data_IF_521273735194
#
_entry.id   IF_521273735194
#
_cell.length_a   1.000
_cell.length_b   1.000
_cell.length_c   1.000
_cell.angle_alpha   90.00
_cell.angle_beta   90.00
_cell.angle_gamma   90.00
#
_symmetry.space_group_name_H-M   'P 1'
#
loop_
_entity.id
_entity.type
_entity.pdbx_description
1 polymer ?
#
# COMPACT_ATOMS: atom_id res chain seq x y z
N UNK A 1 25.09 48.20 -16.30
CA UNK A 1 25.27 46.76 -16.19
C UNK A 1 23.59 46.27 -16.10
N UNK A 2 22.95 45.24 -17.10
CA UNK A 2 21.96 45.02 -16.56
C UNK A 2 21.38 44.31 -15.56
N UNK A 3 20.85 44.22 -14.44
CA UNK A 3 20.50 43.14 -14.00
C UNK A 3 19.33 42.37 -14.74
N UNK A 4 19.77 41.22 -14.93
CA UNK A 4 19.69 39.86 -15.57
C UNK A 4 18.35 39.68 -14.02
N UNK A 5 17.54 39.56 -14.15
CA UNK A 5 16.43 39.22 -13.10
C UNK A 5 16.03 37.90 -14.04
N UNK A 6 16.56 36.91 -13.20
CA UNK A 6 16.40 35.68 -13.55
C UNK A 6 14.54 35.26 -13.78
N UNK A 7 14.07 34.58 -14.19
CA UNK A 7 12.80 33.83 -14.39
C UNK A 7 11.89 33.45 -12.91
N UNK A 8 11.00 34.30 -12.63
CA UNK A 8 10.81 33.97 -11.19
C UNK A 8 9.96 32.80 -11.60
N UNK A 9 10.71 31.43 -10.98
CA UNK A 9 9.96 30.63 -10.97
C UNK A 9 8.91 30.12 -9.60
N UNK A 10 7.96 30.87 -9.59
CA UNK A 10 6.78 30.20 -8.48
C UNK A 10 6.22 28.29 -9.30
N UNK A 11 6.27 27.68 -7.98
CA UNK A 11 5.93 26.17 -8.66
C UNK A 11 4.73 25.61 -7.47
N UNK A 12 3.71 25.50 -7.89
CA UNK A 12 2.56 24.97 -7.82
C UNK A 12 2.32 23.33 -7.82
N UNK A 13 2.22 22.36 -7.27
CA UNK A 13 1.84 20.91 -7.66
C UNK A 13 0.93 21.15 -7.54
N UNK A 14 -0.20 20.25 -8.80
CA UNK A 14 -1.72 20.06 -8.73
C UNK A 14 -1.56 18.72 -9.57
N UNK A 15 -2.49 17.21 -8.65
CA UNK A 15 -3.01 16.46 -9.77
C UNK A 15 -3.75 16.55 -10.26
N UNK A 16 -3.82 16.11 -11.53
CA UNK A 16 -5.20 16.26 -12.69
C UNK A 16 -5.09 14.67 -13.44
N UNK A 17 -6.35 14.58 -13.53
CA UNK A 17 -6.44 12.97 -14.14
C UNK A 17 -5.22 11.88 -12.96
N UNK A 18 -5.08 12.04 -11.99
CA UNK A 18 -3.91 11.00 -11.55
C UNK A 18 -2.78 10.98 -11.64
N UNK A 19 -1.86 12.26 -12.67
CA UNK A 19 -0.77 12.73 -13.28
C UNK A 19 -0.84 14.11 -12.26
N UNK A 20 0.97 14.14 -11.97
CA UNK A 20 1.25 15.98 -11.23
C UNK A 20 1.53 16.41 -12.33
N UNK A 21 0.95 17.75 -11.91
CA UNK A 21 1.25 19.17 -12.99
C UNK A 21 2.26 19.99 -12.38
N UNK A 22 2.80 20.67 -12.77
CA UNK A 22 3.26 21.98 -12.41
C UNK A 22 3.27 23.04 -12.91
N UNK A 23 2.71 24.06 -12.09
CA UNK A 23 3.13 25.51 -13.05
C UNK A 23 4.02 26.43 -12.15
N UNK A 24 4.10 26.89 -13.33
CA UNK A 24 5.24 28.03 -13.46
C UNK A 24 5.18 29.22 -14.65
N UNK A 25 5.28 30.12 -13.87
CA UNK A 25 4.97 31.64 -14.54
C UNK A 25 5.77 32.10 -14.94
N UNK A 26 6.34 32.47 -16.48
CA UNK A 26 7.35 32.78 -17.20
C UNK A 26 7.21 34.39 -17.85
N UNK A 27 8.17 34.86 -17.70
CA UNK A 27 8.50 36.73 -18.55
C UNK A 27 7.59 37.49 -17.86
N UNK A 28 7.68 38.49 -18.07
CA UNK A 28 7.71 40.19 -17.45
C UNK A 28 5.94 39.36 -17.30
N UNK A 29 5.15 39.32 -17.71
CA UNK A 29 3.46 39.19 -18.00
C UNK A 29 2.96 38.02 -17.40
N UNK A 30 4.17 37.48 -16.87
CA UNK A 30 3.38 36.42 -15.59
C UNK A 30 2.79 35.44 -16.34
N UNK A 31 3.21 34.65 -17.48
CA UNK A 31 2.16 33.76 -18.13
C UNK A 31 2.01 32.56 -17.64
N UNK A 32 1.35 31.95 -17.18
CA UNK A 32 0.86 30.63 -16.71
C UNK A 32 1.14 29.63 -17.35
N UNK A 33 2.26 28.78 -17.21
CA UNK A 33 2.17 27.56 -18.00
C UNK A 33 1.94 26.27 -16.92
N UNK A 34 1.06 24.91 -17.68
CA UNK A 34 0.81 23.75 -16.41
C UNK A 34 1.71 22.91 -17.55
N UNK A 35 2.14 22.15 -16.87
CA UNK A 35 3.22 20.95 -17.66
C UNK A 35 2.86 19.98 -16.67
N UNK A 36 3.05 18.45 -17.39
CA UNK A 36 3.11 17.21 -16.68
C UNK A 36 4.42 17.41 -16.39
N UNK A 37 4.39 17.28 -14.76
CA UNK A 37 6.15 16.79 -14.05
C UNK A 37 6.69 15.81 -14.63
N UNK A 38 6.59 14.77 -15.02
CA UNK A 38 7.55 13.63 -15.78
C UNK A 38 7.91 14.45 -17.12
N UNK A 39 7.43 15.38 -18.17
CA UNK A 39 7.77 16.25 -19.74
C UNK A 39 9.20 17.12 -19.16
N UNK A 40 8.70 17.76 -17.62
CA UNK A 40 9.87 18.99 -17.85
C UNK A 40 10.94 18.02 -16.59
N UNK A 41 10.91 17.04 -15.96
CA UNK A 41 12.00 16.15 -15.75
C UNK A 41 12.55 16.06 -16.55
N UNK A 42 12.57 16.04 -18.02
CA UNK A 42 14.03 15.64 -19.04
C UNK A 42 14.88 16.28 -18.92
N UNK A 43 14.56 17.54 -18.17
CA UNK A 43 15.56 18.15 -17.95
C UNK A 43 16.09 18.10 -16.53
N UNK A 44 17.98 17.60 -16.44
CA UNK A 44 18.15 17.62 -15.52
C UNK A 44 17.99 18.49 -14.19
N UNK A 45 18.39 19.71 -14.58
CA UNK A 45 17.73 20.82 -13.66
C UNK A 45 16.94 20.81 -12.64
N UNK A 46 15.67 20.20 -13.69
CA UNK A 46 14.07 20.41 -12.73
C UNK A 46 14.37 19.18 -12.34
N UNK A 47 14.53 18.53 -13.01
CA UNK A 47 15.04 16.60 -12.58
C UNK A 47 15.43 16.80 -10.72
N UNK A 48 16.02 17.57 -10.62
CA UNK A 48 17.34 17.50 -9.69
C UNK A 48 16.26 18.62 -8.20
N UNK A 49 15.39 19.54 -8.51
CA UNK A 49 15.01 20.29 -8.04
C UNK A 49 13.82 19.78 -7.71
N UNK A 50 12.53 18.74 -8.67
CA UNK A 50 11.07 18.65 -8.36
C UNK A 50 10.81 16.92 -7.95
N UNK A 51 12.12 16.22 -8.18
CA UNK A 51 12.98 14.67 -8.07
C UNK A 51 13.89 14.53 -7.41
N UNK A 52 13.92 15.41 -6.18
CA UNK A 52 15.62 15.60 -5.78
C UNK A 52 16.15 14.15 -5.20
N UNK A 53 15.07 13.02 -4.49
CA UNK A 53 15.50 11.45 -4.59
C UNK A 53 15.07 10.62 -5.04
N UNK A 54 14.99 11.31 -6.57
CA UNK A 54 14.35 9.99 -8.04
C UNK A 54 16.42 9.55 -7.76
N UNK A 55 16.61 8.31 -8.23
CA UNK A 55 17.84 8.00 -9.32
C UNK A 55 17.88 7.76 -10.67
N UNK A 56 18.78 8.12 -11.25
CA UNK A 56 18.80 8.43 -12.74
C UNK A 56 18.69 6.77 -12.93
N UNK A 57 17.68 6.71 -13.81
CA UNK A 57 16.94 5.91 -14.50
C UNK A 57 18.70 4.93 -15.13
N UNK A 58 19.73 5.44 -15.74
CA UNK A 58 20.88 4.60 -15.95
C UNK A 58 22.09 4.26 -15.12
N UNK A 59 21.17 4.44 -13.63
CA UNK A 59 21.69 3.88 -12.77
C UNK A 59 21.08 2.69 -12.12
N UNK A 60 20.05 1.98 -12.85
CA UNK A 60 19.13 0.99 -12.18
C UNK A 60 19.03 0.21 -13.09
N UNK A 61 18.81 0.69 -14.52
CA UNK A 61 19.01 -0.34 -15.58
C UNK A 61 17.58 -1.23 -15.49
N UNK A 62 17.05 -1.49 -14.78
CA UNK A 62 15.78 -2.18 -14.77
C UNK A 62 15.08 -2.20 -13.64
N UNK A 63 13.92 -2.45 -13.85
CA UNK A 63 12.51 -2.50 -13.00
C UNK A 63 12.31 -3.51 -11.63
N UNK A 64 12.42 -3.65 -10.81
CA UNK A 64 12.83 -4.49 -9.88
C UNK A 64 11.34 -5.66 -9.45
N UNK A 65 10.37 -5.13 -10.19
CA UNK A 65 9.09 -5.51 -9.90
C UNK A 65 9.03 -6.93 -11.07
N UNK A 66 9.42 -6.61 -12.32
CA UNK A 66 9.15 -7.35 -13.39
C UNK A 66 10.36 -7.69 -13.81
N UNK A 67 11.65 -7.25 -13.42
CA UNK A 67 12.84 -7.62 -13.62
C UNK A 67 13.17 -6.92 -15.75
N UNK A 68 12.07 -5.76 -16.11
CA UNK A 68 12.45 -5.37 -17.27
C UNK A 68 13.33 -4.32 -17.27
N UNK A 69 13.47 -4.20 -18.43
CA UNK A 69 14.95 -2.89 -18.55
C UNK A 69 13.71 -1.41 -18.46
N UNK A 70 14.63 -0.18 -17.57
CA UNK A 70 13.58 0.94 -18.26
C UNK A 70 13.10 1.49 -19.63
N UNK A 71 12.73 1.60 -20.35
CA UNK A 71 11.95 2.26 -21.69
C UNK A 71 11.18 3.48 -21.41
N UNK A 72 11.63 4.63 -21.09
CA UNK A 72 10.40 5.63 -20.93
C UNK A 72 9.85 6.40 -21.75
N UNK A 73 10.21 5.60 -23.06
CA UNK A 73 9.57 5.98 -24.53
C UNK A 73 8.34 4.74 -24.70
N UNK A 74 8.26 3.66 -23.95
CA UNK A 74 7.64 2.51 -23.96
C UNK A 74 6.48 2.12 -22.61
N UNK A 75 7.08 2.72 -21.50
CA UNK A 75 6.59 2.56 -20.49
C UNK A 75 6.81 3.36 -19.40
N UNK A 76 5.33 4.42 -19.01
CA UNK A 76 5.53 5.01 -18.03
C UNK A 76 6.19 4.42 -16.83
N UNK A 77 7.12 5.43 -16.05
CA UNK A 77 7.97 5.48 -14.92
C UNK A 77 7.44 6.07 -13.56
N UNK A 78 7.64 5.82 -12.25
CA UNK A 78 7.26 6.48 -11.68
C UNK A 78 8.39 6.19 -10.52
N UNK A 79 8.64 6.43 -9.30
CA UNK A 79 9.54 6.42 -8.11
C UNK A 79 9.22 6.64 -6.98
N UNK A 80 10.06 5.75 -5.88
CA UNK A 80 10.12 6.03 -4.70
C UNK A 80 10.14 7.35 -3.81
N UNK A 81 9.49 8.38 -3.93
CA UNK A 81 9.56 9.63 -3.34
C UNK A 81 9.70 9.42 -1.77
N UNK A 82 9.08 8.48 -0.96
CA UNK A 82 9.48 8.67 0.64
C UNK A 82 10.91 8.40 0.64
N UNK A 83 11.60 6.61 0.10
CA UNK A 83 12.18 6.39 0.95
C UNK A 83 13.69 6.25 -0.27
N UNK A 84 13.62 5.66 -0.65
CA UNK A 84 14.70 4.55 -1.46
C UNK A 84 15.10 5.81 -2.69
N UNK A 85 14.20 6.01 -3.64
CA UNK A 85 14.43 6.53 -4.51
C UNK A 85 14.23 6.33 -6.12
N UNK A 86 14.21 4.95 -6.10
CA UNK A 86 13.95 4.01 -6.72
C UNK A 86 13.00 3.82 -7.99
N UNK A 87 13.37 3.75 -9.25
CA UNK A 87 12.88 3.69 -10.13
C UNK A 87 11.69 2.16 -10.57
N UNK A 88 10.33 2.66 -11.00
CA UNK A 88 9.61 1.52 -11.27
C UNK A 88 8.65 1.76 -12.62
N UNK A 89 8.12 0.65 -13.23
CA UNK A 89 6.70 0.69 -14.37
C UNK A 89 5.47 1.12 -13.43
N UNK A 90 5.08 1.81 -13.96
CA UNK A 90 3.69 2.72 -13.51
C UNK A 90 2.83 1.30 -13.13
N UNK A 91 2.72 1.05 -14.17
CA UNK A 91 1.68 -0.39 -14.43
C UNK A 91 2.18 -1.50 -13.35
N UNK A 92 3.66 -1.63 -12.69
CA UNK A 92 4.11 -3.20 -11.95
C UNK A 92 3.76 -2.32 -10.55
N UNK A 93 3.99 -0.87 -10.40
CA UNK A 93 3.49 -0.32 -8.99
C UNK A 93 2.08 -0.14 -8.59
N UNK A 94 1.19 -0.39 -9.76
CA UNK A 94 -0.09 -0.21 -9.54
C UNK A 94 -0.92 -1.48 -9.46
N UNK A 95 0.15 -2.67 -9.83
CA UNK A 95 0.22 -3.97 -10.13
C UNK A 95 0.08 -4.40 -8.52
N UNK A 96 1.18 -3.99 -8.23
CA UNK A 96 1.90 -4.24 -6.67
C UNK A 96 0.73 -3.76 -5.54
N UNK A 97 0.32 -2.69 -6.11
CA UNK A 97 -0.65 -2.12 -4.95
C UNK A 97 -2.25 -3.08 -4.50
N UNK A 98 -2.41 -3.40 -5.84
CA UNK A 98 -3.36 -3.82 -5.90
C UNK A 98 -3.48 -5.18 -5.16
N UNK A 99 -2.33 -6.01 -5.75
CA UNK A 99 -2.01 -7.71 -5.60
C UNK A 99 -1.36 -7.65 -3.88
N UNK A 100 -0.38 -6.27 -3.46
CA UNK A 100 0.36 -6.44 -2.37
C UNK A 100 1.61 -7.37 -2.08
N UNK A 101 2.69 -6.76 -1.10
CA UNK A 101 3.27 -7.44 -0.31
C UNK A 101 3.48 -8.83 0.19
N UNK A 102 2.07 -8.36 1.10
CA UNK A 102 1.32 -9.71 1.33
C UNK A 102 0.64 -10.37 0.15
N UNK A 103 0.98 -10.91 -0.84
CA UNK A 103 0.44 -11.73 -1.64
C UNK A 103 -0.70 -12.32 -0.89
N UNK A 104 -2.04 -12.65 -1.79
CA UNK A 104 -2.45 -13.99 -0.96
C UNK A 104 -2.04 -15.15 -0.36
N UNK A 105 -0.59 -15.70 -1.50
CA UNK A 105 -0.13 -16.47 -1.08
C UNK A 105 0.88 -16.76 0.16
N UNK A 106 1.70 -15.50 0.48
CA UNK A 106 2.22 -15.20 1.92
C UNK A 106 1.20 -14.97 2.77
N UNK A 107 0.24 -14.95 2.85
CA UNK A 107 -1.49 -14.53 3.92
C UNK A 107 -1.41 -16.06 4.10
N UNK A 108 -1.72 -17.30 2.89
CA UNK A 108 -2.00 -18.50 3.01
C UNK A 108 -1.07 -19.12 3.29
N UNK A 109 0.26 -18.84 3.07
CA UNK A 109 1.18 -19.38 3.88
C UNK A 109 1.67 -19.88 5.62
N UNK A 110 1.23 -18.36 5.99
CA UNK A 110 0.71 -17.54 7.21
C UNK A 110 -0.14 -18.48 7.91
N UNK A 111 -1.14 -18.64 6.97
CA UNK A 111 -2.74 -18.92 7.85
C UNK A 111 -2.54 -20.51 7.49
N UNK A 112 -2.02 -21.05 6.93
CA UNK A 112 -1.74 -22.67 6.72
C UNK A 112 -0.81 -22.92 7.94
N UNK A 113 0.92 -22.29 8.14
CA UNK A 113 1.58 -22.91 9.38
C UNK A 113 0.69 -22.51 10.77
N UNK A 114 -0.10 -21.45 10.64
CA UNK A 114 -0.58 -20.95 11.98
C UNK A 114 -2.01 -22.06 12.33
N UNK A 115 -2.40 -22.71 11.58
CA UNK A 115 -3.51 -23.59 11.37
C UNK A 115 -3.40 -24.79 11.61
N UNK A 116 -2.16 -25.26 11.45
CA UNK A 116 -1.39 -26.90 10.76
C UNK A 116 -0.49 -26.69 12.45
N UNK A 117 0.58 -25.75 12.96
CA UNK A 117 0.87 -25.36 13.91
C UNK A 117 0.05 -25.17 15.28
N UNK A 118 -1.06 -24.77 15.02
CA UNK A 118 -1.78 -24.43 16.41
C UNK A 118 -1.85 -23.18 16.83
N UNK A 119 -0.98 -22.27 16.04
CA UNK A 119 -0.04 -21.21 16.70
C UNK A 119 -1.20 -20.02 16.55
N UNK A 120 -1.13 -19.41 17.50
CA UNK A 120 -1.88 -17.73 18.02
C UNK A 120 -0.94 -16.42 17.31
N UNK A 121 -1.07 -15.76 16.61
CA UNK A 121 -0.40 -15.02 17.09
C UNK A 121 -0.29 -14.11 18.31
N UNK A 122 0.83 -13.68 19.10
CA UNK A 122 0.50 -12.92 20.37
C UNK A 122 0.00 -11.83 20.67
N UNK A 123 -0.72 -11.05 21.56
CA UNK A 123 -1.36 -9.93 21.54
C UNK A 123 -0.11 -8.73 21.09
N UNK A 124 1.02 -8.89 21.08
CA UNK A 124 2.01 -8.01 21.23
C UNK A 124 2.35 -7.75 19.58
N UNK A 125 1.93 -8.98 18.55
CA UNK A 125 1.62 -9.43 17.17
C UNK A 125 0.74 -8.41 16.59
N UNK A 126 -0.60 -8.56 17.36
CA UNK A 126 -1.46 -7.90 17.21
C UNK A 126 -1.54 -6.19 16.96
N UNK A 127 -0.97 -6.09 18.47
CA UNK A 127 -0.87 -4.40 18.67
C UNK A 127 0.27 -4.23 17.30
N UNK A 128 1.22 -4.57 17.47
CA UNK A 128 2.29 -3.66 16.03
C UNK A 128 1.68 -3.76 14.90
N UNK A 129 0.97 -4.72 14.29
CA UNK A 129 -0.10 -5.01 13.14
C UNK A 129 -0.95 -3.40 13.11
N UNK A 130 -1.64 -3.65 13.77
CA UNK A 130 -2.79 -2.50 13.91
C UNK A 130 -2.10 -0.99 14.11
N UNK A 131 -1.01 -0.80 14.51
CA UNK A 131 0.00 0.22 14.95
C UNK A 131 0.20 0.69 13.31
N UNK A 132 1.18 -0.14 12.69
CA UNK A 132 1.58 -0.01 11.59
C UNK A 132 0.70 -0.06 10.17
N UNK A 133 -0.46 -0.76 10.05
CA UNK A 133 -1.30 -0.65 9.19
C UNK A 133 -2.66 0.55 8.72
N UNK A 134 -3.43 0.28 7.70
CA UNK A 134 -4.60 0.88 7.76
C UNK A 134 -5.65 -0.01 7.71
N UNK A 135 -7.00 0.71 8.60
CA UNK A 135 -8.33 0.07 8.51
C UNK A 135 -8.60 -1.03 7.44
N UNK A 136 -8.25 -1.16 6.18
CA UNK A 136 -8.41 -2.04 4.90
C UNK A 136 -7.29 -2.93 4.40
N UNK A 137 -6.52 -2.79 5.21
CA UNK A 137 -5.24 -3.90 5.39
C UNK A 137 -5.63 -5.31 5.39
N UNK A 138 -5.26 -6.41 4.09
CA UNK A 138 -5.20 -7.36 4.24
C UNK A 138 -4.86 -8.25 5.75
N UNK A 139 -3.79 -7.86 6.38
CA UNK A 139 -3.27 -8.27 7.47
C UNK A 139 -3.75 -8.10 8.52
N UNK A 140 -4.54 -7.15 8.49
CA UNK A 140 -5.53 -6.81 10.00
C UNK A 140 -6.73 -7.68 9.48
N UNK A 141 -7.12 -7.82 8.46
CA UNK A 141 -8.63 -9.39 8.20
C UNK A 141 -8.18 -10.25 7.95
N UNK A 142 -6.36 -10.75 8.21
CA UNK A 142 -5.88 -12.16 8.34
C UNK A 142 -5.99 -12.54 10.13
N UNK A 143 -5.46 -11.89 10.93
CA UNK A 143 -5.08 -11.62 11.92
C UNK A 143 -6.75 -11.55 12.86
N UNK A 144 -7.73 -11.05 12.27
CA UNK A 144 -9.40 -11.28 12.59
C UNK A 144 -9.82 -12.88 12.11
N UNK A 145 -9.84 -13.17 10.76
CA UNK A 145 -9.88 -14.38 10.61
C UNK A 145 -9.07 -15.85 11.58
N UNK A 146 -7.54 -15.61 11.71
CA UNK A 146 -7.57 -16.56 12.10
C UNK A 146 -7.61 -16.29 13.53
N UNK A 147 -8.00 -15.54 14.70
CA UNK A 147 -8.05 -15.44 15.93
C UNK A 147 -9.56 -16.05 15.82
N UNK A 148 -10.77 -16.14 15.02
CA UNK A 148 -12.12 -16.17 15.10
C UNK A 148 -12.08 -17.99 15.31
N UNK A 149 -10.61 -18.58 14.00
CA UNK A 149 -10.70 -19.91 13.67
C UNK A 149 -10.24 -20.67 14.63
N UNK A 150 -9.25 -19.81 15.28
CA UNK A 150 -8.39 -20.70 16.62
C UNK A 150 -8.92 -21.06 17.65
N UNK A 151 -10.17 -19.85 18.27
CA UNK A 151 -10.56 -19.98 19.33
C UNK A 151 -11.99 -20.60 19.56
N UNK A 152 -12.34 -21.22 18.49
CA UNK A 152 -13.48 -22.25 18.53
C UNK A 152 -13.08 -23.78 18.85
N UNK A 153 -11.76 -23.99 18.60
CA UNK A 153 -11.03 -25.50 18.66
C UNK A 153 -10.16 -25.57 20.31
N UNK A 154 -10.82 -24.98 21.81
CA UNK A 154 -10.72 -25.18 22.43
C UNK A 154 -9.58 -23.88 23.12
N UNK A 155 -9.16 -23.21 22.70
CA UNK A 155 -8.10 -22.17 22.92
C UNK A 155 -9.14 -21.27 23.45
N UNK A 156 -9.79 -21.16 24.88
CA UNK A 156 -10.49 -19.87 25.64
C UNK A 156 -9.31 -18.45 25.65
N UNK A 157 -8.21 -18.50 24.92
CA UNK A 157 -7.25 -18.10 25.53
C UNK A 157 -7.53 -16.22 25.12
N UNK A 158 -8.06 -16.11 24.00
CA UNK A 158 -8.11 -14.88 23.05
C UNK A 158 -9.35 -13.75 23.95
N UNK A 159 -10.24 -14.63 24.43
CA UNK A 159 -11.65 -14.23 25.00
C UNK A 159 -10.78 -14.11 27.19
N UNK A 160 -9.95 -15.05 27.33
CA UNK A 160 -8.90 -14.71 28.45
C UNK A 160 -7.71 -13.17 28.68
N UNK A 161 -7.44 -12.61 27.37
CA UNK A 161 -6.81 -11.58 27.07
C UNK A 161 -7.22 -10.44 26.31
N UNK A 162 -8.77 -10.55 26.76
CA UNK A 162 -9.39 -9.93 25.14
C UNK A 162 -9.42 -8.04 25.94
N UNK A 163 -8.99 -7.68 26.92
CA UNK A 163 -8.70 -6.06 27.33
C UNK A 163 -7.29 -5.98 27.03
N UNK A 164 -5.81 -6.73 26.57
CA UNK A 164 -4.87 -6.83 26.25
C UNK A 164 -4.93 -6.23 24.51
N UNK A 165 -5.56 -6.59 23.75
CA UNK A 165 -5.89 -6.40 22.36
C UNK A 165 -6.32 -4.87 22.02
N UNK A 166 -5.64 -4.05 20.77
CA UNK A 166 -6.17 -2.71 20.73
C UNK A 166 -7.56 -2.85 20.15
N UNK A 167 -8.30 -2.01 20.97
CA UNK A 167 -9.56 -1.43 20.77
C UNK A 167 -9.98 -1.71 19.33
N UNK A 168 -9.29 -1.06 18.48
CA UNK A 168 -9.53 -1.58 16.86
C UNK A 168 -9.68 -2.66 16.24
N UNK A 169 -9.19 -3.77 16.84
CA UNK A 169 -8.77 -5.17 16.81
C UNK A 169 -10.21 -5.81 17.20
N UNK A 170 -10.08 -5.49 18.54
CA UNK A 170 -11.88 -6.04 19.51
C UNK A 170 -13.16 -5.95 18.83
N UNK A 171 -12.71 -4.67 17.91
CA UNK A 171 -14.10 -3.76 17.10
C UNK A 171 -14.41 -4.76 15.88
N UNK A 172 -13.43 -5.30 15.26
CA UNK A 172 -13.55 -5.70 13.87
C UNK A 172 -13.81 -7.27 14.43
N UNK A 173 -13.36 -7.67 15.33
CA UNK A 173 -13.08 -9.63 15.42
C UNK A 173 -14.79 -9.35 16.05
N UNK A 174 -15.37 -8.52 17.13
CA UNK A 174 -16.28 -8.63 17.36
C UNK A 174 -17.62 -8.42 15.97
N UNK A 175 -17.45 -7.65 15.24
CA UNK A 175 -17.88 -7.32 14.02
C UNK A 175 -17.77 -8.86 13.18
N UNK A 176 -16.75 -9.21 12.86
CA UNK A 176 -16.62 -10.48 12.57
C UNK A 176 -17.30 -11.77 13.14
N UNK A 177 -17.42 -11.50 14.40
CA UNK A 177 -18.20 -13.16 15.33
C UNK A 177 -19.51 -12.35 14.80
N UNK A 178 -19.85 -11.55 15.12
CA UNK A 178 -21.47 -11.11 14.77
C UNK A 178 -21.89 -11.48 13.11
N UNK A 179 -21.46 -11.50 12.20
CA UNK A 179 -21.92 -11.78 10.82
C UNK A 179 -21.70 -13.30 10.98
N UNK A 180 -20.58 -14.15 11.56
CA UNK A 180 -20.59 -15.17 11.47
C UNK A 180 -22.04 -16.19 12.63
N UNK A 181 -22.31 -15.52 13.08
CA UNK A 181 -23.60 -16.28 14.16
C UNK A 181 -24.92 -16.42 13.41
N UNK A 182 -24.85 -15.61 12.06
CA UNK A 182 -25.75 -15.37 11.01
C UNK A 182 -26.12 -16.78 10.08
N UNK A 183 -24.65 -17.09 9.91
CA UNK A 183 -24.73 -17.81 8.80
C UNK A 183 -24.49 -19.64 9.26
N UNK A 184 -24.83 -20.32 9.41
CA UNK A 184 -25.70 -21.33 9.85
C UNK A 184 -24.17 -22.01 10.07
N UNK A 185 -23.76 -23.33 10.65
CA UNK A 185 -22.91 -23.77 11.25
C UNK A 185 -21.77 -24.98 9.84
N UNK A 186 -22.73 -24.69 8.47
CA UNK A 186 -21.87 -25.77 7.84
C UNK A 186 -20.87 -25.42 6.61
N UNK A 187 -19.80 -24.22 7.31
CA UNK A 187 -18.69 -23.93 6.55
C UNK A 187 -17.78 -23.28 7.45
N UNK A 188 -16.92 -24.22 8.52
CA UNK A 188 -15.99 -24.08 9.01
C UNK A 188 -14.95 -24.26 8.51
N UNK A 189 -13.64 -23.88 8.29
CA UNK A 189 -12.63 -24.73 8.12
C UNK A 189 -11.36 -23.94 7.31
N UNK A 190 -10.16 -24.26 6.95
CA UNK A 190 -9.00 -23.49 6.44
C UNK A 190 -9.25 -23.23 4.84
N UNK A 191 -10.31 -24.24 3.94
CA UNK A 191 -10.77 -23.63 2.46
C UNK A 191 -11.67 -22.28 2.56
N UNK A 192 -12.47 -22.15 3.71
CA UNK A 192 -13.35 -21.49 4.08
C UNK A 192 -12.98 -19.76 3.92
N UNK A 193 -11.94 -20.32 4.98
CA UNK A 193 -11.08 -18.75 5.36
C UNK A 193 -10.24 -18.19 4.32
N UNK A 194 -9.62 -18.95 3.49
CA UNK A 194 -9.10 -19.20 2.11
C UNK A 194 -9.81 -17.83 1.52
N UNK A 195 -10.92 -19.19 0.99
CA UNK A 195 -11.82 -18.19 -0.08
C UNK A 195 -12.17 -16.63 0.68
N UNK A 196 -12.71 -16.78 2.02
CA UNK A 196 -13.18 -15.33 2.55
C UNK A 196 -12.01 -14.06 2.62
N UNK A 197 -10.55 -14.86 2.77
CA UNK A 197 -9.44 -13.78 3.15
C UNK A 197 -9.33 -13.09 1.13
N UNK A 198 -9.25 -14.10 0.37
CA UNK A 198 -9.08 -13.92 -1.17
C UNK A 198 -10.38 -13.17 -2.17
N UNK A 199 -11.14 -12.90 -1.34
CA UNK A 199 -12.70 -12.37 -1.38
C UNK A 199 -12.74 -10.93 -1.08
N UNK A 200 -12.62 -10.16 -1.82
CA UNK A 200 -12.56 -8.66 -1.11
C UNK A 200 -14.14 -8.13 -0.17
N UNK A 201 -15.09 -9.27 -0.46
CA UNK A 201 -16.23 -8.75 0.51
C UNK A 201 -16.27 -8.85 1.69
N UNK A 202 -15.59 -7.87 2.20
CA UNK A 202 -15.87 -7.71 3.87
C UNK A 202 -15.84 -6.79 4.32
N UNK A 203 -17.04 -5.84 3.70
CA UNK A 203 -17.96 -4.72 3.92
C UNK A 203 -17.40 -4.10 5.30
N UNK A 204 -15.88 -3.86 5.12
CA UNK A 204 -14.91 -2.73 5.86
C UNK A 204 -15.04 -1.27 5.24
N UNK A 205 -16.13 -1.01 5.22
CA UNK A 205 -16.27 0.47 5.00
C UNK A 205 -15.79 1.80 6.39
N UNK A 206 -15.09 2.43 6.23
CA UNK A 206 -14.79 3.43 7.12
C UNK A 206 -15.64 3.71 8.08
#
# INVERSE_FOLDING_TARGET
MANLIGPRVSMKSSVRLGRETIQFMIGKEMELFTVHKELICSSKYFRNMLQPRRKAIEDEGECTICHDAFDPGVKELTYCASSCGSNFHRSCMDDWRRNGPLSNAVLEAMLQACVVGKYLPSVRTVVKAYEITRAASPLRKFLVCLHMELNDQEYSGVLASWNEYPARFQKDLARAMMRERGKGVGTRGFEALKQKLLTDDWGMEE
#
